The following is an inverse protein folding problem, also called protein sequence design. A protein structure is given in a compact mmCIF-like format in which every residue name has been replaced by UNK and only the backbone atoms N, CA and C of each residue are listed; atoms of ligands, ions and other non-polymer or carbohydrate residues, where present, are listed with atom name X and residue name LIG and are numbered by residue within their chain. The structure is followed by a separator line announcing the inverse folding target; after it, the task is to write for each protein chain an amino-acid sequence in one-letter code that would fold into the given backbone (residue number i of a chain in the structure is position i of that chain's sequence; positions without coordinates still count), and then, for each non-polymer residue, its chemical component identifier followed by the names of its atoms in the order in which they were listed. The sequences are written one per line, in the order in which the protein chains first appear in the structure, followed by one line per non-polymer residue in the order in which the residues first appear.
data_IF_801609459217
#
_entry.id   IF_801609459217
#
_cell.length_a   1.000
_cell.length_b   1.000
_cell.length_c   1.000
_cell.angle_alpha   90.00
_cell.angle_beta   90.00
_cell.angle_gamma   90.00
#
_symmetry.space_group_name_H-M   'P 1'
#
loop_
_entity.id
_entity.type
_entity.pdbx_description
1 polymer ?
#
# COMPACT_ATOMS: atom_id res chain seq x y z
N UNK A 1 -4.02 2.04 -19.26
CA UNK A 1 -4.73 2.41 -17.94
C UNK A 1 -4.73 1.45 -16.80
N UNK A 2 -5.31 0.50 -17.39
CA UNK A 2 -6.10 -0.66 -15.99
C UNK A 2 -4.67 -1.21 -15.33
N UNK A 3 -3.72 -1.84 -16.92
CA UNK A 3 -2.87 -2.30 -16.58
C UNK A 3 -1.96 -1.32 -15.57
N UNK A 4 -1.58 -0.46 -15.59
CA UNK A 4 -0.73 0.78 -15.09
C UNK A 4 -1.63 0.57 -13.34
N UNK A 5 -2.75 1.12 -13.39
CA UNK A 5 -3.25 1.21 -11.70
C UNK A 5 -3.58 0.06 -11.18
N UNK A 6 -3.21 -1.35 -11.73
CA UNK A 6 -3.04 -2.68 -11.20
C UNK A 6 -1.62 -3.04 -10.82
N UNK A 7 -0.83 -2.28 -11.51
CA UNK A 7 0.91 -2.27 -10.86
C UNK A 7 1.21 -1.30 -10.04
N UNK A 8 0.43 -0.28 -9.64
CA UNK A 8 0.73 0.55 -8.72
C UNK A 8 -0.40 -0.10 -7.31
N UNK A 9 -1.48 -0.52 -7.07
CA UNK A 9 -2.10 -1.54 -6.42
C UNK A 9 -1.12 -2.43 -5.85
N UNK A 10 -0.64 -3.79 -6.82
CA UNK A 10 -0.08 -4.72 -6.38
C UNK A 10 1.48 -4.08 -5.68
N UNK A 11 2.12 -3.17 -6.42
CA UNK A 11 3.21 -2.85 -5.57
C UNK A 11 2.84 -1.91 -4.07
N UNK A 12 1.92 -1.50 -3.86
CA UNK A 12 1.56 -1.32 -2.52
C UNK A 12 1.16 -2.18 -1.51
N UNK A 13 0.16 -3.45 -2.28
CA UNK A 13 0.06 -4.45 -1.30
C UNK A 13 1.19 -5.73 -1.22
N UNK A 14 1.98 -5.67 -2.10
CA UNK A 14 3.68 -5.83 -1.66
C UNK A 14 4.41 -5.39 -0.25
N UNK A 15 4.31 -4.20 -0.40
CA UNK A 15 4.42 -3.20 0.92
C UNK A 15 3.90 -3.64 2.22
N UNK A 16 2.66 -4.03 2.42
CA UNK A 16 1.67 -4.56 3.16
C UNK A 16 2.31 -5.54 3.66
N UNK A 17 2.58 -6.58 2.34
CA UNK A 17 2.65 -7.99 2.98
C UNK A 17 4.27 -8.44 3.50
N UNK A 18 4.89 -7.74 2.94
CA UNK A 18 6.10 -6.94 3.81
C UNK A 18 6.39 -6.75 5.30
N UNK A 19 5.32 -6.08 5.54
CA UNK A 19 5.42 -5.12 6.81
C UNK A 19 4.46 -6.12 7.83
N UNK A 20 3.53 -7.24 7.58
CA UNK A 20 2.83 -8.14 8.09
C UNK A 20 3.77 -9.23 8.01
N UNK A 21 4.32 -10.04 6.85
CA UNK A 21 5.68 -10.89 7.47
C UNK A 21 5.99 -10.69 8.40
N UNK A 22 6.90 -9.62 8.60
CA UNK A 22 8.05 -9.05 9.65
C UNK A 22 7.30 -8.90 11.07
N UNK A 23 6.12 -8.53 11.24
CA UNK A 23 5.03 -8.69 11.97
C UNK A 23 4.82 -10.54 12.77
N UNK A 24 4.75 -10.92 11.84
CA UNK A 24 3.83 -12.58 12.03
C UNK A 24 5.70 -12.83 12.30
N UNK A 25 7.10 -12.94 12.21
CA UNK A 25 7.82 -13.32 12.20
C UNK A 25 8.20 -12.54 14.18
N UNK A 26 7.82 -11.80 14.29
CA UNK A 26 8.44 -10.64 15.62
C UNK A 26 7.55 -11.66 16.52
N UNK A 27 6.07 -11.74 16.40
CA UNK A 27 4.85 -12.30 16.94
C UNK A 27 5.49 -13.61 17.42
N UNK A 28 5.88 -14.70 16.54
CA UNK A 28 5.80 -15.83 16.92
C UNK A 28 7.29 -15.86 17.71
N UNK A 29 8.87 -14.73 17.91
CA UNK A 29 9.16 -14.89 18.29
C UNK A 29 8.96 -14.31 20.38
N UNK A 30 8.14 -13.64 20.19
CA UNK A 30 7.38 -12.99 20.90
C UNK A 30 7.05 -14.13 21.97
N UNK A 31 6.43 -15.28 21.29
CA UNK A 31 5.84 -16.19 21.87
C UNK A 31 6.61 -16.67 22.32
N UNK A 32 7.66 -17.11 21.87
CA UNK A 32 8.35 -18.34 21.73
C UNK A 32 9.22 -18.00 23.31
N UNK A 33 9.86 -16.97 22.95
CA UNK A 33 10.06 -16.14 24.87
C UNK A 33 9.46 -15.93 25.74
N UNK A 34 8.35 -15.94 25.58
CA UNK A 34 7.23 -15.87 26.46
C UNK A 34 7.35 -17.15 27.09
N UNK A 35 7.96 -16.92 28.65
CA UNK A 35 7.50 -18.22 29.65
C UNK A 35 6.38 -18.00 30.86
N UNK A 36 4.88 -18.74 30.21
CA UNK A 36 3.82 -18.43 30.84
C UNK A 36 4.36 -18.64 32.83
N UNK A 37 5.16 -19.16 33.41
CA UNK A 37 4.95 -18.81 34.43
C UNK A 37 5.53 -17.52 35.60
N UNK A 38 6.06 -16.53 34.77
CA UNK A 38 6.41 -15.67 35.02
C UNK A 38 6.27 -14.17 34.73
N UNK A 39 4.79 -13.22 34.68
CA UNK A 39 4.47 -11.78 34.14
C UNK A 39 4.79 -11.04 35.08
N UNK A 40 6.48 -10.55 34.86
CA UNK A 40 7.38 -9.54 35.09
C UNK A 40 7.40 -8.60 34.08
N UNK A 41 8.11 -7.05 34.80
CA UNK A 41 7.87 -6.20 33.97
C UNK A 41 8.81 -6.04 33.10
N UNK A 42 10.15 -7.03 33.31
CA UNK A 42 10.85 -7.09 32.38
C UNK A 42 10.30 -8.17 30.64
N UNK A 43 9.42 -8.88 31.24
CA UNK A 43 8.96 -9.92 29.91
C UNK A 43 8.07 -8.71 29.13
N UNK A 44 7.38 -7.92 29.60
CA UNK A 44 6.57 -7.28 29.18
C UNK A 44 7.28 -6.46 27.96
N UNK A 45 8.33 -5.68 28.76
CA UNK A 45 9.53 -4.49 28.15
C UNK A 45 10.48 -5.20 27.02
N UNK A 46 10.63 -6.76 26.83
CA UNK A 46 11.27 -7.38 25.82
C UNK A 46 10.26 -7.74 24.72
N UNK A 47 8.94 -8.33 25.16
CA UNK A 47 7.79 -8.26 24.27
C UNK A 47 7.64 -6.96 23.15
N UNK A 48 7.74 -5.97 23.96
CA UNK A 48 7.76 -4.74 23.39
C UNK A 48 8.55 -4.10 22.17
N UNK A 49 9.86 -4.27 22.80
CA UNK A 49 11.05 -3.80 22.13
C UNK A 49 11.43 -4.46 20.80
N UNK A 50 10.45 -5.59 20.97
CA UNK A 50 10.58 -6.65 19.82
C UNK A 50 9.55 -6.20 18.44
N UNK A 51 8.14 -6.05 19.11
CA UNK A 51 7.01 -5.61 18.50
C UNK A 51 6.97 -4.17 17.99
N UNK A 52 7.48 -3.54 18.84
CA UNK A 52 7.21 -1.91 18.67
C UNK A 52 7.85 -1.36 16.86
N UNK A 53 8.95 -2.23 16.68
CA UNK A 53 9.63 -1.84 15.21
C UNK A 53 8.73 -2.25 14.32
N UNK A 54 7.94 -3.65 14.44
CA UNK A 54 7.73 -3.95 13.14
C UNK A 54 6.02 -3.34 13.15
N UNK A 55 5.39 -2.39 14.16
CA UNK A 55 4.73 -2.04 13.93
C UNK A 55 4.98 -0.08 13.17
N UNK A 56 5.06 -0.35 12.24
CA UNK A 56 5.88 1.00 11.33
C UNK A 56 4.22 1.48 11.09
N UNK A 57 3.74 2.44 11.62
CA UNK A 57 2.22 2.99 10.48
C UNK A 57 2.51 2.73 9.31
N UNK A 58 1.38 2.65 8.16
CA UNK A 58 1.52 3.02 6.89
C UNK A 58 2.04 4.60 6.82
N UNK A 59 2.82 4.86 6.29
CA UNK A 59 3.10 6.40 5.81
C UNK A 59 2.04 7.11 5.49
N UNK A 60 1.09 7.52 5.85
CA UNK A 60 0.80 8.77 5.32
C UNK A 60 0.43 9.34 4.29
N UNK A 61 2.03 9.44 3.73
CA UNK A 61 2.52 9.97 2.42
C UNK A 61 2.54 9.11 1.45
N UNK A 62 2.56 7.79 1.78
CA UNK A 62 2.70 6.43 0.58
C UNK A 62 1.32 6.43 0.45
N UNK A 63 0.27 6.39 1.50
CA UNK A 63 -1.12 5.99 0.67
C UNK A 63 -1.67 7.61 0.03
N UNK A 64 -1.53 8.68 0.66
CA UNK A 64 -2.10 9.72 0.00
C UNK A 64 -1.45 9.76 -1.55
N UNK A 65 -0.07 9.42 -1.85
CA UNK A 65 0.80 9.42 -3.23
C UNK A 65 0.38 8.33 -4.14
N UNK A 66 0.16 7.00 -3.68
CA UNK A 66 -1.06 6.00 -4.63
C UNK A 66 -2.48 6.61 -4.97
N UNK A 67 -2.84 7.11 -4.33
CA UNK A 67 -4.27 8.03 -4.28
C UNK A 67 -3.98 8.95 -5.65
N UNK A 68 -3.53 9.92 -5.27
CA UNK A 68 -2.70 11.25 -6.06
C UNK A 68 -2.66 10.79 -7.33
N UNK A 69 -1.55 9.35 -7.57
CA UNK A 69 -0.84 9.27 -8.51
C UNK A 69 -1.99 8.73 -9.52
N UNK A 70 -3.01 7.88 -8.86
CA UNK A 70 -4.34 6.95 -9.57
C UNK A 70 -5.19 8.25 -9.65
N UNK A 71 -5.38 9.15 -9.69
CA UNK A 71 -6.11 10.04 -9.92
C UNK A 71 -5.69 11.25 -11.43
N UNK A 72 -4.52 11.53 -10.93
CA UNK A 72 -3.90 11.97 -11.97
C UNK A 72 -3.86 10.97 -13.47
N UNK A 73 -3.51 9.30 -13.47
CA UNK A 73 -3.68 9.04 -14.69
C UNK A 73 -5.06 8.72 -15.02
N UNK A 74 -5.77 8.35 -14.23
CA UNK A 74 -7.58 8.37 -14.36
C UNK A 74 -7.83 9.90 -15.45
N UNK A 75 -7.66 11.18 -14.90
CA UNK A 75 -7.96 11.82 -15.46
C UNK A 75 -6.89 12.44 -16.93
N UNK A 76 -5.96 12.02 -16.89
CA UNK A 76 -4.89 12.21 -17.99
C UNK A 76 -5.91 11.32 -19.05
N UNK A 77 -5.97 10.60 -18.38
CA UNK A 77 -6.79 8.81 -19.91
C UNK A 77 -7.62 9.53 -20.12
N UNK A 78 -8.95 9.76 -19.06
CA UNK A 78 -10.13 11.02 -19.78
C UNK A 78 -9.77 12.08 -20.56
N UNK A 79 -8.62 12.43 -20.41
CA UNK A 79 -8.83 13.88 -21.51
C UNK A 79 -7.93 13.24 -22.74
N UNK A 80 -7.03 11.95 -22.83
CA UNK A 80 -6.46 11.33 -24.28
C UNK A 80 -8.13 10.88 -24.83
N UNK A 81 -8.92 10.03 -24.23
CA UNK A 81 -9.91 9.83 -24.46
C UNK A 81 -10.82 10.63 -25.15
N UNK A 82 -11.03 12.03 -24.80
CA UNK A 82 -12.16 12.85 -25.14
C UNK A 82 -10.90 13.72 -26.45
N UNK A 83 -9.37 14.20 -26.61
CA UNK A 83 -9.14 14.81 -26.94
C UNK A 83 -9.09 13.61 -28.69
N UNK A 84 -8.84 12.07 -28.19
CA UNK A 84 -9.09 11.13 -29.81
C UNK A 84 -10.51 11.52 -30.39
N UNK A 85 -11.71 11.45 -29.72
CA UNK A 85 -13.02 11.47 -29.65
C UNK A 85 -13.24 12.92 -30.22
N UNK A 86 -13.04 14.41 -30.06
CA UNK A 86 -12.65 15.63 -30.84
C UNK A 86 -12.44 15.31 -32.33
N UNK A 87 -10.77 14.88 -32.38
CA UNK A 87 -9.98 14.31 -33.89
C UNK A 87 -10.72 13.60 -34.48
N UNK A 88 -11.87 12.84 -33.84
CA UNK A 88 -12.60 11.48 -34.51
C UNK A 88 -14.08 12.48 -35.35
N UNK A 89 -14.40 13.36 -34.19
CA UNK A 89 -16.05 14.16 -35.01
C UNK A 89 -15.29 15.08 -35.83
N UNK A 90 -14.14 15.47 -35.66
CA UNK A 90 -13.74 16.56 -36.74
C UNK A 90 -13.27 16.31 -38.40
N UNK A 91 -13.06 14.72 -38.08
CA UNK A 91 -12.43 14.25 -39.52
C UNK A 91 -14.13 13.40 -40.26
N UNK A 92 -15.26 13.30 -39.52
CA UNK A 92 -16.38 12.81 -40.14
C UNK A 92 -17.09 14.42 -40.91
N UNK A 93 -17.24 14.09 -42.03
CA UNK A 93 -18.00 15.78 -42.47
C UNK A 93 -19.43 15.60 -42.40
N UNK A 94 -19.96 16.71 -42.03
CA UNK A 94 -21.59 16.79 -42.13
C UNK A 94 -22.12 16.25 -43.70
N UNK A 95 -22.73 15.28 -43.26
CA UNK A 95 -23.83 14.40 -44.25
C UNK A 95 -25.33 15.04 -44.02
#
# INVERSE_FOLDING_TARGET
LVCILFGLFAYKNLDAMKDTTAQRFATIEAIKQFDSGGVTATASKQVRDLLEPTLTPATFGSVKATHITSDILTIAALWAMEFRRRRLKSTTPAQ
#
